data_IF_764958281844
#
_entry.id   IF_764958281844
#
_cell.length_a   1.000
_cell.length_b   1.000
_cell.length_c   1.000
_cell.angle_alpha   90.00
_cell.angle_beta   90.00
_cell.angle_gamma   90.00
#
_symmetry.space_group_name_H-M   'P 1'
#
loop_
_entity.id
_entity.type
_entity.pdbx_description
1 polymer ?
#
# COMPACT_ATOMS: atom_id res chain seq x y z
N UNK A 1 -34.26 27.47 -20.60
CA UNK A 1 -33.19 26.03 -20.30
C UNK A 1 -31.91 26.51 -21.19
N UNK A 2 -30.42 26.96 -20.73
CA UNK A 2 -29.37 27.12 -20.93
C UNK A 2 -28.16 26.29 -21.12
N UNK A 3 -28.00 25.58 -22.69
CA UNK A 3 -27.10 25.03 -23.13
C UNK A 3 -25.85 25.82 -22.50
N UNK A 4 -25.26 24.83 -21.75
CA UNK A 4 -23.86 25.28 -21.05
C UNK A 4 -22.95 24.33 -20.97
N UNK A 5 -21.54 24.87 -21.30
CA UNK A 5 -20.19 23.96 -21.38
C UNK A 5 -20.00 22.89 -19.54
N UNK A 6 -19.96 21.77 -20.01
CA UNK A 6 -19.73 21.17 -18.53
C UNK A 6 -18.41 20.09 -18.86
N UNK A 7 -17.31 20.22 -17.77
CA UNK A 7 -16.18 19.45 -17.84
C UNK A 7 -16.58 18.82 -16.84
N UNK A 8 -16.45 17.00 -17.05
CA UNK A 8 -16.36 15.96 -15.69
C UNK A 8 -15.15 15.43 -15.84
N UNK A 9 -15.33 15.31 -14.39
CA UNK A 9 -13.45 14.92 -13.89
C UNK A 9 -13.76 13.46 -13.14
N UNK A 10 -13.17 12.62 -13.57
CA UNK A 10 -13.15 11.29 -12.60
C UNK A 10 -11.29 10.92 -12.05
N UNK A 11 -11.50 9.87 -11.09
CA UNK A 11 -10.35 9.47 -10.90
C UNK A 11 -9.12 8.62 -11.61
N UNK A 12 -8.61 8.71 -11.66
CA UNK A 12 -7.11 8.29 -12.12
C UNK A 12 -6.50 7.60 -10.36
N UNK A 13 -6.81 6.42 -10.19
CA UNK A 13 -5.98 5.95 -9.35
C UNK A 13 -4.40 5.18 -9.27
N UNK A 14 -3.02 5.57 -8.80
CA UNK A 14 -2.05 5.19 -9.20
C UNK A 14 -1.75 4.22 -7.86
N UNK A 15 -1.46 3.06 -7.89
CA UNK A 15 -0.83 2.47 -6.86
C UNK A 15 0.41 1.78 -7.31
N UNK A 16 1.00 2.15 -5.39
CA UNK A 16 2.81 1.83 -5.65
C UNK A 16 2.95 1.30 -4.34
N UNK A 17 3.78 0.37 -4.25
CA UNK A 17 4.27 -0.69 -3.26
C UNK A 17 5.56 -0.64 -2.51
N UNK A 18 5.79 -0.78 -1.27
CA UNK A 18 7.09 -0.73 -1.07
C UNK A 18 6.95 -1.08 0.25
N UNK A 19 7.81 -0.85 1.58
CA UNK A 19 7.80 -1.21 2.89
C UNK A 19 7.74 0.00 3.63
N UNK A 20 7.27 -0.33 4.85
CA UNK A 20 7.09 0.58 6.44
C UNK A 20 8.21 0.56 6.42
N UNK A 21 8.12 1.52 7.55
CA UNK A 21 9.42 1.87 8.51
C UNK A 21 10.07 0.86 9.25
N UNK A 22 9.06 -0.42 9.68
CA UNK A 22 9.68 -1.46 10.10
C UNK A 22 9.50 -3.01 9.40
N UNK A 23 9.59 -2.52 8.01
CA UNK A 23 10.33 -3.24 7.05
C UNK A 23 8.87 -4.19 6.25
N UNK A 24 7.21 -3.86 6.59
CA UNK A 24 6.36 -4.81 6.19
C UNK A 24 5.62 -3.75 5.30
N UNK A 25 5.18 -4.75 4.49
CA UNK A 25 4.72 -4.93 3.19
C UNK A 25 3.63 -3.99 3.15
N UNK A 26 3.52 -2.48 2.53
CA UNK A 26 2.81 -0.91 2.11
C UNK A 26 2.50 -0.59 1.24
N UNK A 27 1.56 -0.20 0.93
CA UNK A 27 0.31 -0.02 -0.41
C UNK A 27 0.38 1.40 -0.60
N UNK A 28 0.47 2.39 -1.32
CA UNK A 28 0.37 3.84 -1.21
C UNK A 28 -0.49 3.69 -2.29
N UNK A 29 -1.62 4.58 -2.51
CA UNK A 29 -2.45 4.95 -3.27
C UNK A 29 -2.60 6.97 -3.61
N UNK A 30 -2.26 6.83 -4.32
CA UNK A 30 -2.43 8.34 -5.18
C UNK A 30 -3.57 8.25 -6.06
N UNK A 31 -4.52 9.30 -5.83
CA UNK A 31 -5.14 9.86 -6.56
C UNK A 31 -5.21 10.87 -7.16
N UNK A 32 -5.62 11.05 -8.67
CA UNK A 32 -5.51 11.93 -9.68
C UNK A 32 -6.86 12.49 -10.25
N UNK A 33 -7.22 13.65 -10.94
CA UNK A 33 -8.69 13.78 -11.48
C UNK A 33 -8.08 13.94 -12.57
N UNK A 34 -8.34 13.64 -13.88
CA UNK A 34 -8.96 13.57 -15.33
C UNK A 34 -9.92 13.78 -15.57
N UNK A 35 -10.00 14.73 -16.84
CA UNK A 35 -11.25 15.23 -17.72
C UNK A 35 -11.49 13.46 -18.04
N UNK A 36 -12.84 13.42 -18.24
CA UNK A 36 -12.93 11.92 -19.43
C UNK A 36 -14.60 12.71 -20.29
N UNK A 37 -14.78 13.95 -19.52
CA UNK A 37 -15.89 14.57 -20.62
C UNK A 37 -15.54 15.61 -20.89
N UNK A 38 -15.59 16.61 -21.57
CA UNK A 38 -15.93 18.33 -22.26
C UNK A 38 -16.84 18.49 -23.01
N UNK A 39 -17.87 19.19 -23.67
CA UNK A 39 -18.88 19.53 -24.25
C UNK A 39 -20.15 20.24 -23.86
N UNK A 40 -21.06 20.88 -24.50
CA UNK A 40 -21.87 21.51 -24.07
C UNK A 40 -23.10 20.58 -24.10
N UNK A 41 -23.86 20.89 -22.95
CA UNK A 41 -24.38 19.99 -22.49
C UNK A 41 -26.41 20.86 -22.29
N UNK A 42 -27.35 19.92 -22.62
CA UNK A 42 -28.24 21.27 -23.29
C UNK A 42 -29.68 20.95 -22.19
N UNK A 43 -28.81 20.12 -20.99
CA UNK A 43 -29.74 20.64 -19.62
C UNK A 43 -29.47 20.50 -18.43
N UNK A 44 -29.01 21.44 -17.39
CA UNK A 44 -28.86 21.33 -15.97
C UNK A 44 -28.61 20.39 -15.47
N UNK A 45 -27.43 19.90 -14.84
CA UNK A 45 -27.42 18.50 -14.24
C UNK A 45 -28.55 18.33 -13.00
N UNK A 46 -29.14 16.85 -12.82
CA UNK A 46 -30.43 16.66 -12.24
C UNK A 46 -29.98 15.68 -10.78
N UNK A 47 -29.52 16.80 -9.96
CA UNK A 47 -29.43 16.22 -8.66
C UNK A 47 -30.47 14.87 -7.84
N UNK A 48 -30.55 13.93 -8.08
CA UNK A 48 -31.36 12.74 -7.46
C UNK A 48 -30.67 11.93 -6.35
N UNK A 49 -30.93 12.26 -5.40
CA UNK A 49 -30.48 11.01 -3.89
C UNK A 49 -28.60 11.44 -3.69
N UNK A 50 -28.04 12.24 -3.86
CA UNK A 50 -26.54 12.77 -4.35
C UNK A 50 -25.97 12.42 -5.54
N UNK A 51 -26.43 11.77 -6.73
CA UNK A 51 -26.29 11.23 -7.89
C UNK A 51 -26.58 12.86 -8.50
N UNK A 52 -26.01 12.56 -9.66
CA UNK A 52 -26.00 13.62 -10.52
C UNK A 52 -26.26 12.90 -12.16
N UNK A 53 -27.24 12.93 -12.69
CA UNK A 53 -27.42 12.69 -14.10
C UNK A 53 -26.78 13.49 -15.06
N UNK A 54 -25.93 12.93 -16.00
CA UNK A 54 -25.66 14.08 -17.02
C UNK A 54 -26.12 14.21 -18.67
N UNK A 55 -27.11 14.57 -18.69
CA UNK A 55 -27.61 14.26 -20.05
C UNK A 55 -26.67 14.46 -21.19
N UNK A 56 -26.81 13.40 -22.20
CA UNK A 56 -25.86 13.23 -23.29
C UNK A 56 -24.82 12.33 -22.75
N UNK A 57 -24.22 11.68 -21.81
CA UNK A 57 -23.89 10.50 -21.24
C UNK A 57 -24.37 9.62 -20.72
N UNK A 58 -25.62 9.52 -20.61
CA UNK A 58 -26.72 8.63 -20.69
C UNK A 58 -25.77 7.78 -19.40
N UNK A 59 -25.15 8.10 -18.16
CA UNK A 59 -24.72 7.32 -17.26
C UNK A 59 -25.12 8.33 -15.76
N UNK A 60 -25.15 7.72 -14.36
CA UNK A 60 -25.18 8.41 -13.58
C UNK A 60 -23.89 8.75 -12.92
N UNK A 61 -23.41 9.87 -12.30
CA UNK A 61 -22.27 9.75 -11.38
C UNK A 61 -22.63 10.75 -10.35
N UNK A 62 -21.54 10.34 -9.20
CA UNK A 62 -21.85 10.70 -8.00
C UNK A 62 -20.80 12.12 -7.86
N UNK A 63 -21.51 13.04 -8.07
CA UNK A 63 -20.26 15.16 -7.88
C UNK A 63 -19.95 14.49 -6.34
N UNK A 64 -18.67 14.59 -6.30
CA UNK A 64 -18.13 15.13 -4.83
C UNK A 64 -18.24 16.65 -4.81
N UNK A 65 -17.47 17.08 -6.29
CA UNK A 65 -17.46 18.85 -5.58
C UNK A 65 -17.65 19.66 -7.09
N UNK A 66 -18.10 20.90 -7.35
CA UNK A 66 -18.42 21.62 -8.57
C UNK A 66 -18.39 22.50 -8.15
N UNK A 67 -17.24 23.22 -9.33
CA UNK A 67 -17.00 24.55 -8.96
C UNK A 67 -17.47 25.10 -10.58
N UNK A 68 -17.27 26.77 -10.40
CA UNK A 68 -17.44 27.19 -11.44
C UNK A 68 -16.55 28.42 -11.96
N UNK A 69 -15.46 28.54 -13.25
CA UNK A 69 -14.93 29.48 -13.58
C UNK A 69 -14.87 30.89 -14.09
N UNK A 70 -14.47 32.02 -13.92
CA UNK A 70 -14.76 33.56 -14.21
C UNK A 70 -15.38 33.34 -15.84
N UNK A 71 -15.40 32.16 -16.72
CA UNK A 71 -16.13 32.40 -17.99
C UNK A 71 -17.38 31.31 -17.90
N UNK A 72 -17.79 31.48 -16.98
CA UNK A 72 -18.90 31.00 -16.20
C UNK A 72 -18.71 29.37 -16.70
N UNK A 73 -18.22 28.68 -17.31
CA UNK A 73 -17.99 26.92 -17.62
C UNK A 73 -18.14 26.32 -16.16
N UNK A 74 -18.67 24.99 -16.20
CA UNK A 74 -18.80 24.19 -15.03
C UNK A 74 -17.63 22.78 -15.03
N UNK A 75 -17.31 22.75 -14.01
CA UNK A 75 -16.28 21.38 -13.42
C UNK A 75 -16.94 20.61 -12.71
N UNK A 76 -17.43 19.56 -13.14
CA UNK A 76 -17.45 18.52 -12.07
C UNK A 76 -16.85 17.36 -11.85
N UNK A 77 -16.32 17.40 -10.07
CA UNK A 77 -15.45 16.25 -9.64
C UNK A 77 -16.65 15.18 -9.68
N UNK A 78 -16.43 14.35 -10.19
CA UNK A 78 -16.82 13.00 -9.88
C UNK A 78 -16.27 11.91 -9.12
N UNK A 79 -16.86 10.86 -8.84
CA UNK A 79 -16.11 9.55 -7.73
C UNK A 79 -16.38 8.43 -9.05
N UNK A 80 -15.87 8.72 -10.28
CA UNK A 80 -16.49 7.93 -11.33
C UNK A 80 -14.21 7.16 -11.67
N UNK A 81 -14.31 5.96 -11.76
CA UNK A 81 -12.79 5.52 -11.56
C UNK A 81 -12.75 5.38 -13.17
N UNK A 82 -11.89 6.44 -13.98
CA UNK A 82 -11.33 6.17 -15.08
C UNK A 82 -10.41 5.44 -15.32
N UNK A 83 -9.47 5.02 -14.64
CA UNK A 83 -8.42 3.84 -14.63
C UNK A 83 -7.78 3.72 -13.17
N UNK A 84 -7.22 2.30 -13.86
CA UNK A 84 -6.46 2.33 -12.16
C UNK A 84 -5.30 1.66 -12.76
N UNK A 85 -4.06 2.20 -12.48
CA UNK A 85 -3.01 1.78 -12.58
C UNK A 85 -1.84 1.53 -11.49
N UNK A 86 -1.07 -0.19 -11.74
CA UNK A 86 -0.64 -0.72 -10.29
C UNK A 86 1.18 -0.73 -11.34
N UNK A 87 1.74 -0.21 -10.14
CA UNK A 87 3.48 -0.34 -10.39
C UNK A 87 3.84 -1.76 -9.97
N UNK A 88 3.32 -2.60 -10.90
CA UNK A 88 3.86 -3.88 -10.74
C UNK A 88 5.63 -3.71 -10.60
N UNK A 89 6.88 -3.18 -11.30
CA UNK A 89 7.81 -2.75 -10.56
C UNK A 89 7.80 -2.51 -9.06
N UNK A 90 7.60 -1.75 -8.75
CA UNK A 90 7.35 -1.53 -7.20
C UNK A 90 6.90 -2.37 -6.37
N UNK A 91 5.56 -3.35 -6.80
CA UNK A 91 5.27 -4.55 -6.28
C UNK A 91 6.37 -5.49 -6.33
N UNK A 92 7.38 -6.03 -7.34
CA UNK A 92 8.03 -7.16 -7.35
C UNK A 92 9.31 -6.58 -6.58
N UNK A 93 9.69 -5.71 -6.45
CA UNK A 93 10.94 -4.69 -6.03
C UNK A 93 10.51 -4.61 -4.25
N UNK A 94 9.49 -4.55 -3.99
CA UNK A 94 8.92 -4.78 -2.43
C UNK A 94 8.81 -5.99 -1.81
N UNK A 95 8.40 -7.00 -2.88
CA UNK A 95 8.81 -8.27 -2.63
C UNK A 95 10.18 -9.24 -1.96
N UNK A 96 10.75 -8.83 -3.06
CA UNK A 96 12.04 -8.92 -3.42
C UNK A 96 12.89 -9.02 -2.10
N UNK A 97 12.67 -7.69 -1.84
CA UNK A 97 13.09 -6.80 -0.75
C UNK A 97 12.87 -7.22 0.95
N UNK A 98 11.92 -7.65 0.86
CA UNK A 98 10.55 -8.35 1.77
C UNK A 98 11.34 -9.66 2.31
N UNK A 99 11.63 -10.53 1.26
CA UNK A 99 12.44 -11.93 1.25
C UNK A 99 13.66 -11.48 1.88
N UNK A 100 14.66 -10.62 1.02
CA UNK A 100 15.44 -10.56 1.62
C UNK A 100 16.21 -10.16 3.13
N UNK A 101 15.21 -9.41 3.46
CA UNK A 101 15.04 -9.11 5.15
C UNK A 101 14.69 -10.40 5.92
N UNK A 102 13.93 -10.86 5.64
CA UNK A 102 13.42 -12.20 6.15
C UNK A 102 14.44 -13.29 6.25
N UNK A 103 15.30 -13.38 4.86
CA UNK A 103 16.29 -14.18 5.28
C UNK A 103 17.46 -13.72 6.23
N UNK A 104 18.01 -12.62 5.87
CA UNK A 104 18.65 -12.09 7.04
C UNK A 104 18.51 -12.20 8.31
N UNK A 105 17.38 -11.95 8.90
CA UNK A 105 16.64 -12.32 9.76
C UNK A 105 17.04 -13.93 10.52
N UNK A 106 16.71 -14.72 9.70
CA UNK A 106 16.56 -16.23 9.32
C UNK A 106 17.96 -16.44 9.84
N UNK A 107 18.94 -16.14 8.82
CA UNK A 107 20.92 -16.82 8.88
C UNK A 107 20.83 -15.68 10.70
N UNK A 108 20.28 -14.66 10.90
CA UNK A 108 21.00 -13.88 12.29
C UNK A 108 20.33 -15.12 13.19
N UNK A 109 19.30 -15.45 13.37
CA UNK A 109 19.03 -16.22 13.98
C UNK A 109 19.16 -17.83 14.10
N UNK A 110 20.01 -18.09 13.33
CA UNK A 110 20.60 -19.56 13.21
C UNK A 110 22.04 -19.18 13.99
N UNK A 111 22.64 -18.07 13.14
CA UNK A 111 23.96 -17.96 14.16
C UNK A 111 24.04 -17.73 15.69
N UNK A 112 23.17 -16.62 16.28
CA UNK A 112 22.63 -17.08 17.58
C UNK A 112 22.36 -18.47 18.38
N UNK A 113 21.58 -18.81 17.75
CA UNK A 113 21.44 -20.15 17.90
C UNK A 113 22.17 -21.29 18.28
N UNK A 114 23.18 -21.35 17.12
CA UNK A 114 24.82 -22.05 17.18
C UNK A 114 25.56 -21.39 18.44
N UNK A 115 25.60 -19.96 18.26
CA UNK A 115 26.51 -19.48 19.43
C UNK A 115 26.23 -20.34 20.78
N UNK A 116 24.79 -20.18 21.29
CA UNK A 116 23.80 -20.74 22.44
C UNK A 116 24.44 -21.82 22.58
N UNK A 117 24.08 -22.75 21.99
CA UNK A 117 24.59 -24.20 21.45
C UNK A 117 26.09 -24.43 21.94
N UNK A 118 26.87 -23.87 21.36
CA UNK A 118 28.53 -24.09 21.50
C UNK A 118 29.25 -23.28 23.19
N UNK A 119 27.94 -22.39 23.51
CA UNK A 119 28.18 -21.80 24.80
C UNK A 119 27.80 -23.40 25.41
N UNK A 120 26.74 -23.67 25.80
CA UNK A 120 26.11 -24.69 26.52
C UNK A 120 26.57 -25.94 26.33
N UNK A 121 26.86 -26.20 26.01
CA UNK A 121 28.19 -27.45 25.55
C UNK A 121 29.22 -27.78 25.92
N UNK A 122 29.63 -25.98 25.78
CA UNK A 122 31.43 -26.42 26.93
C UNK A 122 30.95 -25.59 28.00
N UNK A 123 29.48 -25.47 28.72
CA UNK A 123 29.34 -25.09 30.10
C UNK A 123 29.40 -26.58 30.37
N UNK A 124 28.25 -27.59 29.93
CA UNK A 124 28.20 -29.07 30.20
C UNK A 124 29.26 -29.38 30.29
N UNK A 125 29.99 -29.75 28.92
CA UNK A 125 32.02 -30.19 29.62
C UNK A 125 32.66 -29.91 30.51
N UNK A 126 32.58 -28.30 30.86
CA UNK A 126 33.33 -27.71 32.49
C UNK A 126 32.44 -28.09 33.63
N UNK A 127 31.40 -28.46 33.36
CA UNK A 127 30.53 -29.13 34.64
C UNK A 127 30.85 -30.52 34.84
N UNK A 128 31.06 -31.83 33.53
CA UNK A 128 31.31 -32.43 33.76
C UNK A 128 32.70 -32.68 34.12
N UNK A 129 33.61 -31.70 33.77
CA UNK A 129 34.72 -32.04 34.30
C UNK A 129 35.02 -31.60 35.79
N UNK A 130 34.19 -30.83 36.32
CA UNK A 130 34.34 -30.61 37.79
C UNK A 130 34.16 -31.91 38.31
N UNK A 131 32.62 -32.55 37.94
CA UNK A 131 32.08 -33.47 38.70
C UNK A 131 33.03 -34.69 38.92
N UNK A 132 33.42 -35.33 37.64
CA UNK A 132 34.90 -36.21 37.64
C UNK A 132 36.18 -35.97 38.90
N UNK A 133 36.39 -34.88 39.06
CA UNK A 133 37.20 -34.16 39.57
C UNK A 133 37.08 -34.57 41.24
N UNK A 134 35.44 -34.16 41.65
CA UNK A 134 35.12 -34.48 42.76
C UNK A 134 35.31 -36.00 43.24
N UNK A 135 34.67 -37.03 42.07
CA UNK A 135 34.70 -37.98 42.22
C UNK A 135 35.93 -39.03 43.13
N UNK A 136 36.72 -38.57 41.82
CA UNK A 136 38.46 -39.27 42.39
C UNK A 136 38.91 -38.33 43.65
N UNK A 137 38.52 -37.46 43.99
CA UNK A 137 39.22 -36.52 45.67
C UNK A 137 38.72 -37.58 46.85
N UNK A 138 37.62 -38.25 46.46
CA UNK A 138 37.33 -38.66 47.92
C UNK A 138 37.14 -40.36 47.83
N UNK A 139 38.55 -40.84 46.90
CA UNK A 139 38.90 -42.38 46.72
C UNK A 139 40.55 -41.99 47.14
N UNK A 140 40.85 -41.61 48.06
CA UNK A 140 41.78 -41.80 48.70
C UNK A 140 41.78 -41.52 50.16
#
# INVERSE_FOLDING_TARGET
MGRHQAKFEGKIINKSYGLDALGRFSEKEKIEFNCFFEGIIDLDPIEVGGKVYIPGFNEYVVVIDRQRNTNNEWTYQTDKIIKKNEDNESFERAIQKQTQLEEEWQQHVRQENQFIKEENDKCKTSWWKRLWRFIRADEI
#
